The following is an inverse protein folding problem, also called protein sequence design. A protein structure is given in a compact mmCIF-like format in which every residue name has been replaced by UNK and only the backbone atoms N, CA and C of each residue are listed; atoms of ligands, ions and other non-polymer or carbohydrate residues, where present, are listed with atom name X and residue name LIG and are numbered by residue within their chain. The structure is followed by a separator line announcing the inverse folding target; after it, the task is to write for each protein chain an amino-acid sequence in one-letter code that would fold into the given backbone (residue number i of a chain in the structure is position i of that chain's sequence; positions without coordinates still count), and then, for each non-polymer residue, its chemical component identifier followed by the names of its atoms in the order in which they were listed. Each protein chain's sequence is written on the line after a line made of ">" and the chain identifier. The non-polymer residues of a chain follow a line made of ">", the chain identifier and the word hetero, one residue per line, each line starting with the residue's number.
data_IF_614710364365
#
_entry.id   IF_614710364365
#
_cell.length_a   1.000
_cell.length_b   1.000
_cell.length_c   1.000
_cell.angle_alpha   90.00
_cell.angle_beta   90.00
_cell.angle_gamma   90.00
#
_symmetry.space_group_name_H-M   'P 1'
#
loop_
_entity.id
_entity.type
_entity.pdbx_description
1 polymer ?
#
# COMPACT_ATOMS: atom_id res chain seq x y z
N UNK A 1 21.29 -6.89 -3.22
CA UNK A 1 20.45 -5.55 -3.60
C UNK A 1 20.35 -4.40 -3.16
N UNK A 2 19.70 -4.49 -1.93
CA UNK A 2 20.24 -3.12 -0.73
C UNK A 2 21.55 -2.07 -0.93
N UNK A 3 22.28 -3.15 -1.05
CA UNK A 3 23.70 -2.26 -0.96
C UNK A 3 24.23 -1.53 -1.68
N UNK A 4 23.32 -1.96 -3.11
CA UNK A 4 24.07 -1.08 -4.29
C UNK A 4 23.18 0.61 -3.83
N UNK A 5 22.00 0.24 -3.39
CA UNK A 5 20.90 1.09 -3.82
C UNK A 5 21.26 2.00 -2.34
N UNK A 6 22.08 1.75 -1.44
CA UNK A 6 23.09 2.37 -0.08
C UNK A 6 23.68 3.41 -1.06
N UNK A 7 24.89 2.40 -1.74
CA UNK A 7 26.00 3.34 -2.57
C UNK A 7 25.24 4.23 -3.03
N UNK A 8 24.44 4.38 -4.11
CA UNK A 8 23.32 5.48 -4.67
C UNK A 8 23.01 6.76 -4.03
N UNK A 9 22.61 6.43 -3.03
CA UNK A 9 21.83 7.21 -1.56
C UNK A 9 22.92 8.12 -1.44
N UNK A 10 24.15 7.28 -1.29
CA UNK A 10 25.43 8.55 -0.43
C UNK A 10 26.36 8.60 -1.30
N UNK A 11 27.16 8.56 -2.66
CA UNK A 11 27.65 8.89 -3.57
C UNK A 11 27.44 9.50 -4.62
N UNK A 12 26.01 9.52 -5.63
CA UNK A 12 25.12 9.39 -5.98
C UNK A 12 25.93 9.06 -7.40
N UNK A 13 26.73 8.04 -7.04
CA UNK A 13 27.12 7.54 -8.29
C UNK A 13 27.43 5.76 -8.02
N UNK A 14 27.12 5.17 -9.65
CA UNK A 14 26.74 3.11 -9.80
C UNK A 14 27.65 2.99 -10.62
N UNK A 15 28.56 2.28 -10.19
CA UNK A 15 29.68 1.38 -11.35
C UNK A 15 28.91 0.07 -11.38
N UNK A 16 28.44 -0.15 -12.65
CA UNK A 16 28.50 -1.47 -13.08
C UNK A 16 28.98 -2.54 -13.27
N UNK A 17 28.72 -3.59 -13.30
CA UNK A 17 30.20 -5.03 -13.35
C UNK A 17 30.21 -4.90 -14.35
N UNK A 18 30.48 -3.72 -15.98
CA UNK A 18 31.36 -3.53 -16.78
C UNK A 18 31.90 -2.72 -16.35
N UNK A 19 32.01 -1.51 -15.80
CA UNK A 19 32.80 -0.70 -15.48
C UNK A 19 32.32 0.50 -15.83
N UNK A 20 30.74 0.48 -16.45
CA UNK A 20 30.47 1.50 -16.67
C UNK A 20 29.61 2.45 -15.12
N UNK A 21 30.28 3.60 -15.22
CA UNK A 21 29.33 4.33 -13.95
C UNK A 21 28.50 5.45 -14.76
N UNK A 22 27.39 5.74 -13.60
CA UNK A 22 26.18 6.39 -14.04
C UNK A 22 25.86 7.19 -12.95
N UNK A 23 25.70 8.57 -12.83
CA UNK A 23 25.91 9.76 -12.32
C UNK A 23 24.40 10.18 -11.78
N UNK A 24 23.96 10.08 -10.72
CA UNK A 24 22.36 10.04 -10.18
C UNK A 24 22.49 11.70 -9.37
N UNK A 25 23.33 11.94 -9.47
CA UNK A 25 23.15 13.43 -8.42
C UNK A 25 22.22 14.53 -9.05
N UNK A 26 21.68 14.39 -10.53
CA UNK A 26 20.21 15.00 -10.97
C UNK A 26 19.50 13.72 -11.02
N UNK A 27 19.18 13.61 -10.72
CA UNK A 27 17.78 12.30 -10.23
C UNK A 27 17.12 12.34 -9.52
N UNK A 28 15.95 12.44 -9.04
CA UNK A 28 14.78 11.63 -7.89
C UNK A 28 14.78 10.01 -8.05
N UNK A 29 15.28 9.54 -6.65
CA UNK A 29 15.09 8.35 -6.74
C UNK A 29 13.81 7.95 -6.11
N UNK A 30 12.47 7.36 -6.77
CA UNK A 30 11.46 6.61 -6.43
C UNK A 30 11.45 5.60 -6.08
N UNK A 31 11.03 4.87 -4.84
CA UNK A 31 11.41 4.02 -4.04
C UNK A 31 9.94 3.37 -3.67
N UNK A 32 8.99 2.47 -4.38
CA UNK A 32 8.00 1.83 -3.86
C UNK A 32 7.88 0.32 -3.10
N UNK A 33 7.15 -0.10 -2.51
CA UNK A 33 7.39 -1.34 -1.98
C UNK A 33 6.10 -1.97 -1.55
N UNK A 34 5.98 -3.05 -1.77
CA UNK A 34 4.45 -3.85 -1.51
C UNK A 34 3.88 -3.70 -0.57
N UNK A 35 4.69 -3.27 0.41
CA UNK A 35 4.32 -3.10 2.10
C UNK A 35 2.46 -2.41 1.75
N UNK A 36 1.53 -2.98 2.32
CA UNK A 36 0.61 -2.88 2.56
C UNK A 36 -0.67 -3.40 1.48
N UNK A 37 0.11 -3.82 0.41
CA UNK A 37 -0.81 -4.28 -0.51
C UNK A 37 -1.51 -5.50 -0.31
N UNK A 38 -1.93 -6.53 1.04
CA UNK A 38 -2.93 -7.17 1.46
C UNK A 38 -3.75 -6.76 2.09
N UNK A 39 -3.66 -5.62 2.66
CA UNK A 39 -4.33 -4.85 3.40
C UNK A 39 -5.41 -4.24 2.57
N UNK A 40 -4.64 -3.42 1.51
CA UNK A 40 -5.41 -2.45 1.01
C UNK A 40 -6.77 -3.61 -0.13
N UNK A 41 -6.26 -4.88 -0.84
CA UNK A 41 -7.21 -5.72 -1.18
C UNK A 41 -8.26 -6.55 -0.48
N UNK A 42 -7.98 -6.19 0.93
CA UNK A 42 -8.84 -6.79 1.96
C UNK A 42 -9.73 -5.70 1.97
N UNK A 43 -9.75 -4.70 1.79
CA UNK A 43 -10.67 -3.26 2.27
C UNK A 43 -10.82 -2.62 0.99
N UNK A 44 -11.60 -3.46 0.33
CA UNK A 44 -12.51 -2.96 -0.70
C UNK A 44 -14.18 -2.11 0.22
N UNK A 45 -14.09 -1.57 1.53
CA UNK A 45 -15.22 -0.91 2.12
C UNK A 45 -14.48 0.68 3.00
N UNK A 46 -13.39 1.18 1.97
CA UNK A 46 -13.08 2.67 3.14
C UNK A 46 -12.57 3.65 1.83
N UNK A 47 -14.24 4.12 1.78
CA UNK A 47 -14.16 4.97 0.58
C UNK A 47 -15.79 5.47 0.05
N UNK A 48 -16.21 6.37 0.52
CA UNK A 48 -17.11 7.03 0.05
C UNK A 48 -18.99 6.05 0.46
N UNK A 49 -19.20 6.55 2.00
CA UNK A 49 -21.19 6.62 1.58
C UNK A 49 -20.99 7.99 0.76
N UNK A 50 -21.37 7.52 -0.25
CA UNK A 50 -22.25 8.71 -0.89
C UNK A 50 -23.40 8.23 -0.55
N UNK A 51 -24.46 9.77 0.20
CA UNK A 51 -25.68 9.63 0.79
C UNK A 51 -26.85 8.25 -0.60
N UNK A 52 -27.95 8.38 0.11
CA UNK A 52 -29.08 8.07 0.10
C UNK A 52 -28.66 6.22 -0.23
N UNK A 53 -29.16 5.50 1.24
CA UNK A 53 -30.49 4.43 0.99
C UNK A 53 -30.97 4.28 2.37
N UNK A 54 -32.01 4.86 2.35
CA UNK A 54 -32.96 4.62 4.04
C UNK A 54 -33.56 3.10 3.89
N UNK A 55 -33.04 2.26 2.90
CA UNK A 55 -33.53 1.18 2.34
C UNK A 55 -32.90 -0.44 2.62
N UNK A 56 -31.56 0.20 3.08
CA UNK A 56 -30.67 -1.15 3.60
C UNK A 56 -30.47 -1.28 5.00
N UNK A 57 -31.06 -0.39 5.54
CA UNK A 57 -30.78 -0.27 7.60
C UNK A 57 -31.06 -1.61 8.05
N UNK A 58 -32.34 -2.41 7.77
CA UNK A 58 -32.62 -3.93 8.12
C UNK A 58 -31.97 -4.91 7.69
N UNK A 59 -31.21 -5.01 6.78
CA UNK A 59 -30.47 -6.29 6.54
C UNK A 59 -29.45 -5.90 7.54
N UNK A 60 -28.76 -4.80 7.23
CA UNK A 60 -27.26 -4.53 8.58
C UNK A 60 -27.86 -4.65 9.73
N UNK A 61 -28.83 -4.40 10.39
CA UNK A 61 -29.06 -4.62 11.70
C UNK A 61 -29.38 -6.69 12.07
N UNK A 62 -30.00 -6.77 11.14
CA UNK A 62 -29.71 -8.34 11.18
C UNK A 62 -28.73 -8.88 10.93
N UNK A 63 -27.75 -8.54 10.37
CA UNK A 63 -26.47 -9.25 10.30
C UNK A 63 -25.16 -8.78 11.67
N UNK A 64 -25.41 -7.72 12.01
CA UNK A 64 -24.78 -7.11 13.53
C UNK A 64 -25.25 -7.84 14.23
N UNK A 65 -27.12 -7.97 14.62
CA UNK A 65 -27.43 -9.02 15.97
C UNK A 65 -27.24 -10.53 15.74
N UNK A 66 -27.15 -11.25 14.53
CA UNK A 66 -26.45 -12.80 14.41
C UNK A 66 -25.37 -12.71 14.59
N UNK A 67 -24.40 -11.89 14.42
CA UNK A 67 -22.65 -12.22 14.91
C UNK A 67 -22.98 -11.48 16.30
N UNK A 68 -23.34 -10.84 17.16
CA UNK A 68 -23.61 -10.45 18.35
C UNK A 68 -23.62 -12.03 19.29
N UNK A 69 -25.07 -12.33 18.78
CA UNK A 69 -25.80 -13.59 19.23
C UNK A 69 -24.83 -14.93 19.36
N UNK A 70 -24.18 -15.24 17.99
CA UNK A 70 -22.86 -16.08 17.66
C UNK A 70 -21.83 -16.02 18.65
N UNK A 71 -21.28 -15.04 19.31
CA UNK A 71 -19.80 -14.74 20.18
C UNK A 71 -20.73 -14.78 21.57
N UNK A 72 -21.78 -15.22 21.78
CA UNK A 72 -21.95 -15.50 22.97
C UNK A 72 -22.54 -16.88 23.55
#
# INVERSE_FOLDING_TARGET
>A
VFNILLQVLEDGRLTDGKGRTVDFRNAVLIMTSNVGAHTIRKGAGLGFHTGDDDTHSQDQYELMKKRVIDEL
#
